data_IF_085609327670
#
_entry.id   IF_085609327670
#
_cell.length_a   1.000
_cell.length_b   1.000
_cell.length_c   1.000
_cell.angle_alpha   90.00
_cell.angle_beta   90.00
_cell.angle_gamma   90.00
#
_symmetry.space_group_name_H-M   'P 1'
#
loop_
_entity.id
_entity.type
_entity.pdbx_description
1 polymer ?
#
# COMPACT_ATOMS: atom_id res chain seq x y z
N UNK A 1 18.84 -16.85 34.11
CA UNK A 1 18.90 -18.18 33.40
C UNK A 1 18.92 -18.14 31.96
N UNK A 2 20.17 -17.81 31.57
CA UNK A 2 20.95 -17.98 30.20
C UNK A 2 20.87 -19.25 28.94
N UNK A 3 19.81 -19.51 27.93
CA UNK A 3 19.39 -20.18 27.20
C UNK A 3 20.67 -20.11 26.09
N UNK A 4 21.42 -21.69 26.19
CA UNK A 4 22.34 -21.47 25.44
C UNK A 4 21.33 -21.76 24.26
N UNK A 5 22.04 -21.45 23.06
CA UNK A 5 21.81 -21.43 22.00
C UNK A 5 22.59 -23.17 21.50
N UNK A 6 22.13 -24.06 20.42
CA UNK A 6 23.08 -24.70 20.00
C UNK A 6 23.79 -24.85 18.97
N UNK A 7 24.65 -25.37 19.01
CA UNK A 7 25.74 -25.29 17.97
C UNK A 7 25.65 -24.96 16.66
N UNK A 8 24.23 -25.85 16.10
CA UNK A 8 23.48 -26.02 15.04
C UNK A 8 22.96 -24.39 14.27
N UNK A 9 22.99 -23.69 15.26
CA UNK A 9 22.42 -22.16 15.42
C UNK A 9 23.06 -21.51 14.86
N UNK A 10 24.16 -21.30 15.55
CA UNK A 10 25.55 -20.55 15.50
C UNK A 10 26.17 -20.98 14.12
N UNK A 11 26.18 -22.10 13.72
CA UNK A 11 27.18 -22.53 12.06
C UNK A 11 26.00 -22.18 10.84
N UNK A 12 24.84 -21.70 11.58
CA UNK A 12 24.10 -21.18 9.82
C UNK A 12 24.03 -19.60 10.48
N UNK A 13 24.66 -19.03 11.50
CA UNK A 13 24.32 -17.67 11.39
C UNK A 13 25.74 -17.40 10.88
N UNK A 14 27.13 -18.08 11.00
CA UNK A 14 28.23 -17.90 10.30
C UNK A 14 28.19 -18.15 8.80
N UNK A 15 27.27 -19.08 7.96
CA UNK A 15 26.80 -19.16 6.70
C UNK A 15 26.25 -18.00 5.91
N UNK A 16 25.31 -17.31 6.82
CA UNK A 16 24.08 -16.31 6.44
C UNK A 16 24.81 -15.41 6.45
N UNK A 17 26.18 -14.42 7.65
CA UNK A 17 27.32 -13.70 7.50
C UNK A 17 28.15 -13.89 6.41
N UNK A 18 28.60 -15.15 6.34
CA UNK A 18 29.36 -14.95 4.41
C UNK A 18 29.01 -14.68 3.39
N UNK A 19 27.64 -15.27 2.99
CA UNK A 19 26.92 -14.89 1.86
C UNK A 19 26.33 -13.50 2.19
N UNK A 20 26.30 -12.72 3.09
CA UNK A 20 25.68 -11.49 2.55
C UNK A 20 27.34 -10.54 2.58
N UNK A 21 28.42 -10.85 3.10
CA UNK A 21 29.54 -10.22 2.90
C UNK A 21 30.14 -10.79 1.27
N UNK A 22 29.45 -11.95 0.96
CA UNK A 22 30.33 -11.93 -0.54
C UNK A 22 29.19 -11.35 -1.02
N UNK A 23 28.40 -10.96 -1.41
CA UNK A 23 27.09 -10.02 -1.71
C UNK A 23 27.58 -9.00 -1.99
N UNK A 24 28.33 -8.13 -1.49
CA UNK A 24 29.00 -6.75 -1.52
C UNK A 24 29.66 -6.31 -2.96
N UNK A 25 30.20 -7.26 -3.64
CA UNK A 25 30.67 -7.32 -4.54
C UNK A 25 30.26 -7.48 -6.57
N UNK A 26 28.22 -7.69 -6.40
CA UNK A 26 27.78 -7.25 -7.40
C UNK A 26 26.52 -7.11 -7.50
N UNK A 27 26.87 -5.55 -8.06
CA UNK A 27 25.56 -4.73 -8.06
C UNK A 27 24.07 -5.13 -8.73
N UNK A 28 24.49 -5.88 -10.08
CA UNK A 28 23.69 -5.38 -10.59
C UNK A 28 22.56 -6.71 -11.05
N UNK A 29 22.79 -7.60 -10.62
CA UNK A 29 22.56 -9.16 -10.78
C UNK A 29 21.81 -9.78 -9.30
N UNK A 30 21.88 -9.31 -8.69
CA UNK A 30 21.49 -10.31 -7.32
C UNK A 30 20.44 -9.12 -6.62
N UNK A 31 19.79 -8.06 -7.15
CA UNK A 31 19.06 -7.27 -6.45
C UNK A 31 17.62 -7.88 -5.83
N UNK A 32 16.97 -8.88 -6.87
CA UNK A 32 15.81 -9.72 -6.76
C UNK A 32 15.49 -10.83 -5.83
N UNK A 33 16.70 -11.60 -6.64
CA UNK A 33 16.35 -12.71 -6.28
C UNK A 33 17.43 -13.45 -4.81
N UNK A 34 18.24 -12.74 -4.23
CA UNK A 34 18.92 -13.01 -3.39
C UNK A 34 18.94 -12.60 -2.03
N UNK A 35 18.23 -11.23 -2.21
CA UNK A 35 17.39 -10.68 -1.01
C UNK A 35 16.57 -11.27 -0.49
N UNK A 36 15.66 -12.17 -1.48
CA UNK A 36 14.55 -12.82 -1.20
C UNK A 36 15.20 -14.26 -0.51
N UNK A 37 15.80 -14.79 -1.06
CA UNK A 37 16.32 -15.68 -0.69
C UNK A 37 17.04 -16.47 0.50
N UNK A 38 17.64 -14.74 0.75
CA UNK A 38 18.01 -14.14 2.61
C UNK A 38 16.57 -14.46 3.22
N UNK A 39 15.35 -13.84 3.16
CA UNK A 39 14.61 -13.59 3.66
C UNK A 39 13.77 -14.98 4.09
N UNK A 40 13.56 -16.01 3.43
CA UNK A 40 13.16 -17.04 2.98
C UNK A 40 13.71 -17.84 4.08
N UNK A 41 14.89 -17.61 4.51
CA UNK A 41 15.18 -18.39 5.71
C UNK A 41 14.85 -18.01 6.76
N UNK A 42 14.24 -16.84 7.15
CA UNK A 42 14.31 -16.35 8.30
C UNK A 42 12.70 -16.80 9.51
N UNK A 43 12.49 -17.22 8.84
CA UNK A 43 11.11 -18.08 9.75
C UNK A 43 10.83 -18.61 10.82
N UNK A 44 11.89 -17.46 11.88
CA UNK A 44 11.92 -17.57 12.99
C UNK A 44 12.54 -15.78 13.72
N UNK A 45 13.25 -15.14 12.65
CA UNK A 45 14.09 -14.28 13.41
C UNK A 45 13.57 -13.13 12.88
N UNK A 46 12.11 -12.40 13.57
CA UNK A 46 12.01 -11.26 13.30
C UNK A 46 12.10 -10.01 13.13
N UNK A 47 12.45 -9.73 14.40
CA UNK A 47 13.29 -8.43 14.96
C UNK A 47 14.30 -7.76 14.84
N UNK A 48 15.68 -8.38 14.86
CA UNK A 48 16.66 -7.77 14.90
C UNK A 48 17.16 -7.53 13.13
N UNK A 49 16.35 -8.50 12.50
CA UNK A 49 17.61 -7.99 11.05
C UNK A 49 16.64 -6.76 9.97
N UNK A 50 15.81 -6.60 10.53
CA UNK A 50 14.82 -5.73 9.70
C UNK A 50 15.16 -4.12 9.93
N UNK A 51 15.68 -4.12 11.47
CA UNK A 51 16.03 -3.16 11.49
C UNK A 51 17.80 -3.15 11.29
N UNK A 52 18.01 -4.14 10.94
CA UNK A 52 20.10 -3.93 9.61
C UNK A 52 19.35 -3.48 8.62
N UNK A 53 18.71 -3.89 8.31
CA UNK A 53 18.42 -3.51 6.86
C UNK A 53 17.54 -1.93 6.83
N UNK A 54 16.85 -1.56 7.53
CA UNK A 54 16.55 -0.07 7.68
C UNK A 54 18.09 0.94 7.93
N UNK A 55 19.14 0.10 8.99
CA UNK A 55 20.38 0.79 9.16
C UNK A 55 21.30 0.83 7.58
N UNK A 56 20.87 -0.15 6.52
CA UNK A 56 21.89 0.00 4.98
C UNK A 56 20.82 1.02 4.33
N UNK A 57 21.56 2.39 3.90
CA UNK A 57 20.70 3.08 2.71
C UNK A 57 20.42 2.76 1.44
N UNK A 58 21.41 1.60 1.18
CA UNK A 58 21.35 0.84 -0.20
C UNK A 58 19.98 0.46 -0.38
N UNK A 59 19.39 -0.11 0.19
CA UNK A 59 18.02 -0.77 0.72
C UNK A 59 16.82 -0.02 0.52
N UNK A 60 16.96 1.57 0.68
CA UNK A 60 16.34 2.26 0.49
C UNK A 60 15.10 2.79 -0.90
N UNK A 61 16.74 2.23 -1.69
CA UNK A 61 16.17 2.33 -3.18
C UNK A 61 15.72 0.87 -3.80
N UNK A 62 15.45 0.25 -2.87
CA UNK A 62 14.75 -1.20 -3.84
C UNK A 62 13.48 -0.77 -4.22
N UNK A 63 13.25 -2.02 -5.23
CA UNK A 63 11.92 -2.02 -5.42
C UNK A 63 11.10 -2.52 -4.65
N UNK A 64 11.24 -2.88 -3.83
CA UNK A 64 10.13 -3.53 -2.58
C UNK A 64 10.21 -2.61 -1.58
N UNK A 65 8.66 -1.99 -1.01
CA UNK A 65 8.54 -1.84 0.23
C UNK A 65 8.82 -2.69 1.76
N UNK A 66 9.36 -2.30 2.53
CA UNK A 66 9.98 -2.90 3.78
C UNK A 66 8.95 -2.78 4.75
N UNK A 67 8.83 -3.81 5.13
CA UNK A 67 7.38 -3.73 6.58
C UNK A 67 7.72 -3.14 7.65
N UNK A 68 6.97 -2.26 8.33
CA UNK A 68 7.16 -1.99 9.71
C UNK A 68 6.46 -2.34 10.70
N UNK A 69 6.68 -3.08 11.94
CA UNK A 69 5.69 -3.04 12.93
C UNK A 69 5.56 -1.70 13.71
N UNK A 70 4.72 -0.49 13.48
CA UNK A 70 4.82 0.39 14.29
C UNK A 70 4.20 0.36 15.97
N UNK A 71 3.45 -0.85 16.54
CA UNK A 71 3.73 -1.23 17.93
C UNK A 71 4.77 -1.33 19.02
N UNK A 72 5.70 -1.96 17.88
CA UNK A 72 6.85 -2.18 19.05
C UNK A 72 7.98 -1.34 18.58
N UNK A 73 7.90 -0.60 17.55
CA UNK A 73 9.15 0.28 16.95
C UNK A 73 8.86 1.61 18.40
N UNK A 74 10.42 1.81 18.29
CA UNK A 74 10.90 3.07 19.06
C UNK A 74 10.60 4.33 18.24
N UNK A 75 10.07 5.81 18.86
CA UNK A 75 9.92 7.07 18.07
C UNK A 75 11.61 7.14 17.16
N UNK A 76 12.26 6.78 17.47
CA UNK A 76 13.42 6.92 16.63
C UNK A 76 13.57 5.99 15.52
N UNK A 77 13.32 4.69 15.77
CA UNK A 77 12.65 4.01 14.36
C UNK A 77 11.70 4.29 13.78
N UNK A 78 10.77 4.74 13.85
CA UNK A 78 9.68 5.20 13.43
C UNK A 78 10.21 6.22 12.67
N UNK A 79 10.85 7.77 12.99
CA UNK A 79 11.83 8.27 12.40
C UNK A 79 12.69 7.72 10.84
N UNK A 80 12.71 7.17 11.76
CA UNK A 80 13.84 6.35 10.51
C UNK A 80 13.13 6.14 9.08
N UNK A 81 12.60 5.17 9.52
CA UNK A 81 10.99 4.72 8.82
C UNK A 81 10.08 5.67 7.88
N UNK A 82 9.80 6.61 8.47
CA UNK A 82 9.81 7.87 7.45
C UNK A 82 10.22 8.49 6.78
N UNK A 83 11.51 8.75 6.83
CA UNK A 83 12.81 8.81 5.82
C UNK A 83 13.29 7.87 4.98
N UNK A 84 12.77 6.46 5.47
CA UNK A 84 12.87 5.72 4.06
C UNK A 84 11.78 5.70 3.20
N UNK A 85 10.34 5.96 4.02
CA UNK A 85 9.45 5.73 3.01
C UNK A 85 9.55 6.98 2.31
N UNK A 86 9.76 8.43 2.07
CA UNK A 86 10.38 9.45 1.72
C UNK A 86 11.19 9.06 0.51
N UNK A 87 12.39 8.52 0.78
CA UNK A 87 13.56 8.12 -0.50
C UNK A 87 12.83 7.11 -1.34
N UNK A 88 12.25 6.26 -0.70
CA UNK A 88 11.57 4.65 -1.22
C UNK A 88 10.37 5.75 -2.34
N UNK A 89 9.76 6.48 -2.10
CA UNK A 89 8.69 7.34 -2.94
C UNK A 89 9.77 8.05 -4.28
N UNK A 90 10.45 8.84 -3.55
CA UNK A 90 11.35 9.42 -4.65
C UNK A 90 12.10 8.64 -5.62
N UNK A 91 12.65 7.33 -5.38
CA UNK A 91 13.24 6.68 -6.17
C UNK A 91 12.29 5.84 -7.24
N UNK A 92 11.06 6.17 -6.73
CA UNK A 92 9.93 4.63 -7.24
C UNK A 92 8.27 5.76 -8.26
N UNK A 93 8.94 6.70 -7.84
CA UNK A 93 7.50 8.04 -8.49
C UNK A 93 7.65 8.03 -9.49
N UNK A 94 8.74 7.77 -10.39
CA UNK A 94 8.23 7.93 -12.21
C UNK A 94 8.10 6.89 -12.51
N UNK A 95 7.20 6.01 -11.78
CA UNK A 95 6.54 4.33 -12.28
C UNK A 95 4.70 4.98 -11.83
N UNK A 96 4.81 5.88 -11.38
CA UNK A 96 3.30 6.59 -11.73
C UNK A 96 3.08 7.16 -12.89
N UNK A 97 2.48 6.95 -13.58
CA UNK A 97 1.64 7.59 -14.27
C UNK A 97 1.09 9.37 -14.18
N UNK A 98 0.74 10.57 -14.73
CA UNK A 98 0.00 11.64 -14.72
C UNK A 98 -1.50 11.20 -13.94
N UNK A 99 -2.10 12.15 -12.72
CA UNK A 99 -3.26 11.35 -12.35
C UNK A 99 -4.55 11.48 -13.07
N UNK A 100 -4.45 11.89 -14.54
CA UNK A 100 -5.05 11.58 -15.14
C UNK A 100 -5.09 10.40 -16.35
N UNK A 101 -3.83 9.56 -16.70
CA UNK A 101 -3.39 8.57 -16.55
C UNK A 101 -3.75 7.07 -15.98
N UNK A 102 -3.29 7.74 -14.72
CA UNK A 102 -4.04 6.54 -13.56
C UNK A 102 -5.61 6.18 -13.24
N UNK A 103 -5.87 7.60 -13.47
CA UNK A 103 -7.59 7.12 -13.57
C UNK A 103 -8.10 6.49 -14.26
N UNK A 104 -7.52 6.54 -15.61
CA UNK A 104 -7.85 6.53 -17.27
C UNK A 104 -7.34 4.45 -16.45
N UNK A 105 -6.27 4.64 -16.29
CA UNK A 105 -5.98 2.73 -16.53
C UNK A 105 -6.41 2.01 -14.94
N UNK A 106 -6.82 2.80 -13.90
CA UNK A 106 -7.84 1.90 -12.61
C UNK A 106 -9.03 1.97 -13.15
N UNK A 107 -10.20 3.00 -14.23
CA UNK A 107 -11.02 2.40 -14.33
C UNK A 107 -11.32 1.40 -15.82
N UNK A 108 -10.25 1.28 -17.07
CA UNK A 108 -10.10 -0.39 -17.30
C UNK A 108 -9.94 -1.60 -16.77
N UNK A 109 -8.64 -1.32 -15.95
CA UNK A 109 -8.74 -2.45 -15.13
C UNK A 109 -10.09 -3.13 -14.03
N UNK A 110 -10.42 -1.84 -13.75
CA UNK A 110 -11.92 -2.27 -12.89
C UNK A 110 -12.99 -2.48 -13.68
N UNK A 111 -13.29 -2.25 -14.98
CA UNK A 111 -14.28 -2.51 -15.67
C UNK A 111 -13.78 -3.84 -16.37
N UNK A 112 -12.54 -4.13 -16.70
CA UNK A 112 -12.07 -5.70 -16.98
C UNK A 112 -12.61 -6.93 -15.47
N UNK A 113 -12.08 -6.04 -14.59
CA UNK A 113 -12.51 -7.44 -13.22
C UNK A 113 -14.02 -7.37 -12.98
N UNK A 114 -14.55 -6.65 -13.44
CA UNK A 114 -16.07 -6.46 -13.02
C UNK A 114 -16.83 -7.44 -14.51
N UNK A 115 -15.77 -7.45 -16.21
CA UNK A 115 -16.10 -8.08 -17.02
C UNK A 115 -16.31 -9.69 -16.52
N UNK A 116 -14.78 -9.41 -16.21
CA UNK A 116 -14.51 -10.95 -15.37
C UNK A 116 -15.56 -12.06 -14.59
N UNK A 117 -15.61 -10.82 -13.30
CA UNK A 117 -17.10 -11.43 -12.54
C UNK A 117 -18.44 -11.70 -13.24
N UNK A 118 -18.65 -11.10 -14.61
CA UNK A 118 -19.77 -11.06 -14.80
C UNK A 118 -20.14 -12.34 -15.75
N UNK A 119 -19.01 -12.42 -16.54
CA UNK A 119 -18.87 -13.79 -17.50
C UNK A 119 -18.40 -15.08 -17.41
N UNK A 120 -17.60 -14.86 -15.76
CA UNK A 120 -17.45 -16.55 -15.00
C UNK A 120 -18.33 -16.98 -14.76
N UNK A 121 -18.53 -17.95 -14.88
CA UNK A 121 -19.40 -19.00 -13.30
C UNK A 121 -18.78 -18.81 -11.75
N UNK A 122 -18.25 -17.80 -11.65
CA UNK A 122 -17.13 -17.53 -10.33
C UNK A 122 -18.81 -16.73 -9.60
N UNK A 123 -19.11 -17.40 -8.02
CA UNK A 123 -19.68 -16.51 -7.30
C UNK A 123 -18.71 -15.43 -6.54
N UNK A 124 -19.40 -14.47 -7.53
CA UNK A 124 -18.74 -12.78 -6.63
C UNK A 124 -19.22 -12.52 -5.30
N UNK A 125 -18.29 -12.39 -4.59
CA UNK A 125 -19.02 -11.82 -3.51
C UNK A 125 -19.85 -10.43 -3.44
N UNK A 126 -20.98 -10.02 -3.38
CA UNK A 126 -21.79 -9.35 -3.27
C UNK A 126 -21.12 -7.54 -3.09
N UNK A 127 -20.10 -7.71 -1.99
CA UNK A 127 -19.47 -6.29 -1.31
C UNK A 127 -18.00 -5.94 -2.45
N UNK A 128 -17.67 -7.19 -3.28
CA UNK A 128 -16.43 -7.14 -4.65
C UNK A 128 -17.40 -6.48 -5.18
N UNK A 129 -18.43 -6.78 -5.78
CA UNK A 129 -19.33 -6.35 -6.91
C UNK A 129 -19.61 -4.28 -6.48
N UNK A 130 -19.79 -4.24 -5.59
CA UNK A 130 -20.28 -3.06 -4.80
C UNK A 130 -19.13 -1.95 -5.01
N UNK A 131 -18.05 -2.30 -4.50
CA UNK A 131 -17.22 -1.65 -4.50
C UNK A 131 -16.45 -1.25 -5.72
N UNK A 132 -16.35 -2.09 -6.82
CA UNK A 132 -16.29 -1.78 -7.68
C UNK A 132 -17.26 -0.93 -8.71
N UNK A 133 -18.13 -0.93 -8.51
CA UNK A 133 -19.47 -0.27 -8.86
C UNK A 133 -19.24 1.38 -8.92
N UNK A 134 -18.29 1.48 -7.06
CA UNK A 134 -18.11 3.04 -6.57
C UNK A 134 -16.93 3.55 -7.05
N UNK A 135 -15.93 2.18 -7.41
CA UNK A 135 -14.48 2.86 -7.74
C UNK A 135 -15.01 3.67 -9.17
N UNK A 136 -15.84 2.84 -9.81
CA UNK A 136 -16.21 3.15 -11.32
C UNK A 136 -17.00 4.51 -12.09
N UNK A 137 -17.73 4.79 -10.71
CA UNK A 137 -18.63 5.78 -10.76
C UNK A 137 -17.55 6.79 -10.21
N UNK A 138 -16.31 7.05 -9.36
CA UNK A 138 -15.62 7.53 -8.25
C UNK A 138 -14.68 8.08 -9.85
N UNK A 139 -14.33 7.23 -10.35
CA UNK A 139 -13.16 7.49 -11.31
C UNK A 139 -13.48 8.35 -12.38
N UNK A 140 -14.93 7.95 -13.00
CA UNK A 140 -15.65 8.77 -14.32
C UNK A 140 -15.94 9.71 -13.28
N UNK A 141 -16.32 10.68 -13.04
CA UNK A 141 -16.50 12.16 -12.35
C UNK A 141 -15.03 12.57 -12.45
N UNK A 142 -13.85 11.92 -12.36
CA UNK A 142 -12.72 12.50 -12.72
C UNK A 142 -11.97 12.99 -13.64
N UNK A 143 -12.57 12.03 -14.82
CA UNK A 143 -12.31 11.97 -16.36
C UNK A 143 -12.21 13.19 -16.37
N UNK A 144 -11.35 14.16 -17.17
CA UNK A 144 -11.73 15.29 -17.56
C UNK A 144 -11.18 16.32 -17.10
N UNK A 145 -11.77 16.06 -15.79
CA UNK A 145 -12.22 17.01 -14.85
C UNK A 145 -10.58 17.70 -13.99
N UNK A 146 -9.36 18.42 -14.67
CA UNK A 146 -8.27 18.80 -14.19
C UNK A 146 -8.18 19.39 -12.84
N UNK A 147 -9.83 20.05 -12.31
CA UNK A 147 -9.64 20.77 -11.18
C UNK A 147 -10.04 20.04 -9.88
N UNK A 148 -10.60 19.02 -10.06
CA UNK A 148 -11.02 17.98 -8.79
C UNK A 148 -9.62 17.31 -9.21
N UNK A 149 -9.23 16.65 -9.99
CA UNK A 149 -8.04 16.09 -9.88
C UNK A 149 -6.64 16.88 -9.11
N UNK A 150 -7.10 18.13 -9.14
CA UNK A 150 -5.62 18.76 -8.35
C UNK A 150 -6.21 19.19 -7.08
N UNK A 151 -7.51 19.24 -6.54
CA UNK A 151 -7.82 19.07 -5.50
C UNK A 151 -7.59 17.58 -4.18
N UNK A 152 -7.38 16.83 -5.03
CA UNK A 152 -7.29 15.26 -4.44
C UNK A 152 -5.38 14.96 -4.54
N UNK A 153 -4.59 14.75 -3.26
CA UNK A 153 -3.32 15.11 -3.53
C UNK A 153 -3.10 13.41 -3.59
N UNK A 154 -3.73 12.62 -3.69
CA UNK A 154 -3.42 11.17 -3.68
C UNK A 154 -4.29 10.41 -4.85
N UNK A 155 -4.54 11.24 -5.57
CA UNK A 155 -5.52 10.42 -6.69
C UNK A 155 -4.76 9.69 -7.70
N UNK A 156 -3.64 10.23 -7.88
CA UNK A 156 -2.71 9.46 -9.15
C UNK A 156 -2.24 8.33 -7.95
N UNK A 157 -1.74 8.49 -7.23
CA UNK A 157 -0.95 7.10 -6.09
C UNK A 157 -2.31 5.66 -6.02
N UNK A 158 -3.53 6.85 -5.51
CA UNK A 158 -4.65 5.49 -4.71
C UNK A 158 -5.30 4.95 -6.31
N UNK A 159 -5.12 5.47 -7.46
CA UNK A 159 -5.86 5.04 -8.87
C UNK A 159 -4.61 3.85 -9.01
N UNK A 160 -3.14 4.54 -9.07
CA UNK A 160 -2.17 3.67 -9.38
C UNK A 160 -2.21 1.97 -8.03
N UNK A 161 -2.61 2.34 -7.12
CA UNK A 161 -2.96 1.00 -6.45
C UNK A 161 -4.00 0.30 -6.82
N UNK A 162 -5.35 0.90 -6.67
CA UNK A 162 -6.48 0.28 -7.29
C UNK A 162 -6.44 -0.80 -8.41
N UNK A 163 -5.82 -0.15 -9.38
CA UNK A 163 -5.28 -0.72 -10.55
C UNK A 163 -4.57 -1.95 -10.93
N UNK A 164 -3.23 -2.08 -9.75
CA UNK A 164 -2.83 -2.72 -9.64
C UNK A 164 -2.93 -3.93 -8.93
N UNK A 165 -4.05 -3.64 -7.70
CA UNK A 165 -4.81 -4.68 -7.19
C UNK A 165 -6.23 -5.28 -8.06
N UNK A 166 -6.77 -4.51 -8.49
CA UNK A 166 -7.47 -5.00 -9.59
C UNK A 166 -6.75 -5.91 -10.77
N UNK A 167 -5.65 -5.66 -11.14
CA UNK A 167 -4.91 -6.87 -11.99
C UNK A 167 -4.50 -7.71 -11.31
N UNK A 168 -4.18 -8.09 -9.90
CA UNK A 168 -3.83 -9.11 -9.24
C UNK A 168 -5.67 -9.91 -9.25
N UNK A 169 -6.43 -9.56 -8.11
CA UNK A 169 -7.77 -9.92 -8.46
C UNK A 169 -7.87 -10.77 -9.87
N UNK A 170 -7.53 -10.01 -10.95
CA UNK A 170 -8.41 -10.79 -12.45
C UNK A 170 -7.02 -12.02 -12.28
N UNK A 171 -6.05 -11.63 -12.14
CA UNK A 171 -4.61 -12.97 -12.56
C UNK A 171 -5.32 -14.08 -11.35
N UNK A 172 -5.79 -14.09 -10.41
CA UNK A 172 -6.20 -15.06 -9.06
C UNK A 172 -7.51 -15.58 -9.58
N UNK A 173 -8.46 -14.71 -10.50
CA UNK A 173 -9.59 -15.63 -10.89
C UNK A 173 -9.10 -16.27 -11.86
N UNK A 174 -8.47 -16.00 -12.88
CA UNK A 174 -7.41 -16.86 -14.20
C UNK A 174 -7.07 -18.15 -13.22
N UNK A 175 -6.61 -18.24 -12.14
CA UNK A 175 -5.68 -18.89 -11.33
C UNK A 175 -6.87 -20.47 -10.51
N UNK A 176 -6.33 -21.62 -10.51
CA UNK A 176 -6.97 -22.55 -10.33
C UNK A 176 -8.04 -22.93 -8.96
N UNK A 177 -7.48 -21.83 -7.98
CA UNK A 177 -7.74 -21.82 -6.52
C UNK A 177 -7.81 -20.30 -5.91
N UNK A 178 -8.28 -19.34 -6.50
CA UNK A 178 -8.19 -18.15 -5.64
C UNK A 178 -8.38 -18.08 -4.37
N UNK A 179 -6.97 -17.82 -3.53
CA UNK A 179 -6.68 -17.68 -2.19
C UNK A 179 -7.70 -16.75 -1.31
N UNK A 180 -8.31 -17.15 -0.51
CA UNK A 180 -9.76 -16.20 0.07
C UNK A 180 -9.40 -15.30 0.67
N UNK A 181 -8.09 -15.35 1.30
CA UNK A 181 -7.46 -14.09 2.16
C UNK A 181 -6.86 -12.82 1.06
N UNK A 182 -6.34 -13.69 -0.25
CA UNK A 182 -5.94 -12.31 -0.88
C UNK A 182 -7.31 -11.49 -1.18
N UNK A 183 -8.23 -12.01 -1.91
CA UNK A 183 -9.48 -11.25 -2.13
C UNK A 183 -9.89 -10.35 -0.60
N UNK A 184 -9.79 -11.02 0.18
CA UNK A 184 -10.32 -10.01 1.57
C UNK A 184 -9.18 -8.78 1.60
N UNK A 185 -8.11 -8.75 1.78
CA UNK A 185 -6.42 -8.14 1.44
C UNK A 185 -6.98 -7.15 0.21
N UNK A 186 -6.84 -7.32 -1.02
CA UNK A 186 -6.95 -6.57 -2.08
C UNK A 186 -8.55 -6.27 -2.01
N UNK A 187 -9.71 -6.16 -1.46
CA UNK A 187 -10.55 -5.48 -1.53
C UNK A 187 -10.80 -4.12 -0.42
N UNK A 188 -10.09 -4.59 0.76
CA UNK A 188 -9.53 -3.99 1.78
C UNK A 188 -8.59 -2.95 1.24
N UNK A 189 -7.44 -3.16 0.70
CA UNK A 189 -6.88 -1.80 0.02
C UNK A 189 -7.20 -1.25 -0.55
N UNK A 190 -8.08 -1.87 -2.26
CA UNK A 190 -9.05 -1.19 -2.72
C UNK A 190 -10.06 -0.07 -1.97
N UNK A 191 -10.81 -0.34 -1.05
CA UNK A 191 -11.17 0.53 -0.51
C UNK A 191 -10.88 1.65 0.17
N UNK A 192 -10.12 1.12 1.20
CA UNK A 192 -9.07 2.17 1.49
C UNK A 192 -8.16 3.13 0.55
N UNK A 193 -7.91 3.16 -0.32
CA UNK A 193 -7.56 3.52 -1.46
C UNK A 193 -8.54 4.49 -2.18
N UNK A 194 -9.62 4.10 -2.16
CA UNK A 194 -11.02 4.78 -2.86
C UNK A 194 -11.12 6.10 -2.07
N UNK A 195 -11.45 5.86 -0.67
CA UNK A 195 -11.75 7.04 0.20
C UNK A 195 -9.99 8.14 0.41
N UNK A 196 -9.34 7.64 0.71
CA UNK A 196 -7.94 8.17 0.11
C UNK A 196 -8.47 9.16 -1.41
N UNK A 197 -8.38 8.68 -2.81
CA UNK A 197 -8.61 9.26 -3.43
C UNK A 197 -9.75 10.50 -3.71
N UNK A 198 -10.85 10.12 -2.92
CA UNK A 198 -12.05 10.97 -2.45
C UNK A 198 -11.56 12.14 -1.46
N UNK A 199 -10.69 12.18 -0.69
CA UNK A 199 -10.34 13.55 0.33
C UNK A 199 -9.75 14.45 -0.69
N UNK A 200 -10.64 15.47 -0.56
CA UNK A 200 -10.08 17.05 -1.22
C UNK A 200 -9.44 18.15 0.04
N UNK A 201 -8.22 18.90 -0.31
CA UNK A 201 -7.89 19.92 0.06
C UNK A 201 -7.13 19.24 1.39
N UNK A 202 -6.46 18.06 1.19
CA UNK A 202 -5.24 17.57 2.00
C UNK A 202 -3.88 18.24 1.61
N UNK A 203 -3.26 17.91 2.59
CA UNK A 203 -1.73 18.41 2.24
C UNK A 203 -1.33 16.96 1.97
N UNK A 204 -0.46 17.16 0.99
CA UNK A 204 0.29 15.55 0.54
C UNK A 204 0.89 14.88 1.41
N UNK A 205 1.12 13.36 2.01
CA UNK A 205 2.21 13.15 1.86
C UNK A 205 2.68 11.71 1.51
N UNK A 206 4.29 11.72 1.89
CA UNK A 206 4.69 10.50 1.45
C UNK A 206 5.04 9.68 1.85
N UNK A 207 4.24 9.30 3.29
CA UNK A 207 4.29 8.10 3.56
C UNK A 207 3.17 7.73 3.24
N UNK A 208 1.63 8.41 3.15
CA UNK A 208 0.80 7.36 2.56
C UNK A 208 1.49 6.97 0.92
N UNK A 209 1.28 7.95 -0.17
CA UNK A 209 2.27 7.71 -1.36
C UNK A 209 3.13 6.72 -1.65
N UNK A 210 3.87 6.60 -0.62
CA UNK A 210 4.92 5.10 -0.28
C UNK A 210 3.97 4.10 -0.30
N UNK A 211 3.59 3.70 0.58
CA UNK A 211 2.61 2.97 1.28
C UNK A 211 1.49 2.40 0.03
N UNK A 212 1.19 3.24 -0.89
CA UNK A 212 0.20 3.06 -2.16
C UNK A 212 0.91 2.78 -3.10
N UNK A 213 2.14 3.14 -3.23
CA UNK A 213 3.04 2.67 -4.46
C UNK A 213 3.76 1.16 -4.00
N UNK A 214 3.73 1.20 -2.64
CA UNK A 214 4.75 -0.13 -2.78
C UNK A 214 3.75 -1.64 -2.53
N UNK A 215 2.32 -0.74 -2.00
CA UNK A 215 1.26 -2.23 -2.39
C UNK A 215 1.33 -2.12 -3.96
N UNK A 216 1.07 -1.36 -4.73
CA UNK A 216 0.95 -1.43 -5.85
C UNK A 216 1.81 -2.42 -6.49
N UNK A 217 3.05 -2.03 -6.28
CA UNK A 217 4.93 -3.20 -6.55
C UNK A 217 4.23 -4.34 -6.04
N UNK A 218 3.85 -4.38 -4.88
CA UNK A 218 4.20 -5.79 -4.79
C UNK A 218 2.55 -6.84 -5.63
N UNK A 219 1.75 -5.83 -5.69
CA UNK A 219 0.82 -6.23 -6.44
C UNK A 219 1.38 -6.90 -7.68
N UNK A 220 1.38 -6.26 -8.44
CA UNK A 220 2.34 -6.31 -9.76
C UNK A 220 3.42 -7.77 -9.74
N UNK A 221 4.39 -7.83 -8.37
CA UNK A 221 5.47 -8.59 -8.53
C UNK A 221 4.69 -9.72 -8.32
N UNK A 222 3.41 -10.09 -7.80
CA UNK A 222 2.14 -11.27 -7.04
C UNK A 222 2.21 -11.53 -9.00
N UNK A 223 1.71 -10.88 -9.48
CA UNK A 223 1.12 -10.71 -11.21
C UNK A 223 2.26 -11.36 -11.74
N UNK A 224 3.80 -10.72 -11.83
CA UNK A 224 4.39 -11.57 -12.46
C UNK A 224 5.30 -12.73 -12.32
N UNK A 225 5.02 -12.90 -11.08
CA UNK A 225 5.96 -14.29 -10.35
C UNK A 225 4.59 -15.57 -9.82
N UNK A 226 3.16 -15.45 -9.85
CA UNK A 226 2.21 -16.70 -9.65
C UNK A 226 2.10 -17.99 -10.72
N UNK A 227 2.48 -17.65 -11.82
CA UNK A 227 2.68 -18.49 -12.69
C UNK A 227 3.94 -19.36 -12.37
N UNK A 228 5.14 -19.05 -11.52
CA UNK A 228 6.62 -19.85 -11.58
C UNK A 228 5.98 -21.21 -10.10
N UNK A 229 6.80 -22.06 -10.83
CA UNK A 229 7.18 -23.39 -9.79
C UNK A 229 7.83 -22.83 -8.51
N UNK A 230 7.03 -23.07 -7.21
CA UNK A 230 7.21 -22.95 -5.95
C UNK A 230 6.91 -21.03 -5.45
N UNK A 231 5.84 -20.62 -6.28
CA UNK A 231 5.63 -19.54 -5.95
C UNK A 231 4.60 -19.82 -4.58
N UNK A 232 5.50 -18.29 -3.73
CA UNK A 232 4.99 -18.39 -2.50
C UNK A 232 4.64 -16.90 -1.81
N UNK A 233 3.28 -16.34 -1.95
CA UNK A 233 2.46 -15.20 -1.98
C UNK A 233 2.65 -14.76 -0.49
N UNK A 234 2.89 -15.42 0.86
CA UNK A 234 2.56 -15.08 2.04
C UNK A 234 3.40 -13.49 2.39
N UNK A 235 5.23 -13.70 1.86
CA UNK A 235 5.82 -12.23 1.88
C UNK A 235 5.43 -10.91 1.04
N UNK A 236 5.08 -11.01 -0.18
CA UNK A 236 4.02 -9.97 -0.63
C UNK A 236 2.61 -9.56 -0.05
N UNK A 237 2.00 -11.07 0.56
CA UNK A 237 0.78 -9.88 1.44
C UNK A 237 1.20 -9.96 2.41
N UNK A 238 2.40 -10.34 2.90
CA UNK A 238 2.60 -9.52 4.36
C UNK A 238 2.63 -8.04 3.98
N UNK A 239 3.37 -7.88 3.66
CA UNK A 239 4.05 -6.27 3.26
C UNK A 239 3.04 -5.47 2.70
N UNK A 240 1.93 -6.12 1.98
CA UNK A 240 0.48 -5.51 1.24
C UNK A 240 -0.46 -5.17 2.64
N UNK A 241 -0.24 -6.23 3.96
CA UNK A 241 -1.35 -6.25 4.91
C UNK A 241 -0.42 -5.12 6.14
N UNK A 242 0.93 -4.98 6.08
CA UNK A 242 0.99 -4.21 7.09
C UNK A 242 1.03 -2.74 6.79
N UNK A 243 1.41 -2.74 4.95
CA UNK A 243 1.32 -1.36 4.28
C UNK A 243 -0.27 -0.96 4.51
N UNK A 244 -0.99 -1.78 4.18
CA UNK A 244 -3.22 -1.69 4.59
C UNK A 244 -2.84 -1.04 5.78
N UNK A 245 -2.17 -1.61 6.62
CA UNK A 245 -3.24 -1.36 8.36
C UNK A 245 -2.44 0.44 8.72
N UNK A 246 -0.96 0.25 8.35
CA UNK A 246 -0.19 1.86 8.24
C UNK A 246 -1.35 2.93 7.47
N UNK A 247 -1.49 2.12 6.39
CA UNK A 247 -2.61 3.38 5.68
C UNK A 247 -4.09 3.66 6.31
N UNK A 248 -4.54 2.59 6.91
CA UNK A 248 -5.93 2.81 7.48
C UNK A 248 -6.17 3.51 8.34
N UNK A 249 -4.77 3.57 9.43
CA UNK A 249 -4.27 4.73 10.34
C UNK A 249 -4.01 5.69 9.95
N UNK A 250 -3.78 6.71 8.75
CA UNK A 250 -3.42 7.80 8.08
C UNK A 250 -4.90 8.01 8.09
N UNK A 251 -5.63 7.53 7.01
CA UNK A 251 -6.78 7.42 6.75
C UNK A 251 -8.01 8.21 7.59
N UNK A 252 -8.05 7.15 9.33
CA UNK A 252 -8.75 7.53 10.20
C UNK A 252 -8.23 9.02 10.76
N UNK A 253 -6.87 9.10 10.94
CA UNK A 253 -6.22 10.47 11.47
C UNK A 253 -6.85 11.89 10.04
N UNK A 254 -6.72 11.73 9.04
CA UNK A 254 -7.50 12.53 8.24
C UNK A 254 -9.35 12.55 7.99
N UNK A 255 -9.88 11.43 8.81
CA UNK A 255 -11.63 11.74 9.05
C UNK A 255 -11.61 12.46 10.48
N UNK A 256 -10.40 12.45 11.78
CA UNK A 256 -10.76 12.57 12.64
C UNK A 256 -10.83 14.05 12.77
N UNK A 257 -9.58 14.84 12.05
CA UNK A 257 -9.56 15.92 12.28
C UNK A 257 -10.59 17.28 11.44
N UNK A 258 -11.56 16.36 11.10
CA UNK A 258 -12.66 17.13 10.31
C UNK A 258 -13.73 17.48 11.26
N UNK A 259 -13.62 17.15 12.54
CA UNK A 259 -14.66 17.78 13.78
C UNK A 259 -13.85 19.17 13.95
N UNK A 260 -13.49 19.76 13.21
CA UNK A 260 -13.75 21.70 13.66
C UNK A 260 -14.89 21.69 14.55
N UNK A 261 -15.01 22.34 15.88
CA UNK A 261 -16.22 22.34 16.79
C UNK A 261 -16.47 23.89 15.29
N UNK A 262 -17.48 23.57 14.92
CA UNK A 262 -18.34 25.27 14.39
C UNK A 262 -19.09 25.66 15.58
N UNK A 263 -18.24 26.98 16.91
CA UNK A 263 -18.61 27.74 17.10
C UNK A 263 -19.72 28.46 16.38
N UNK A 264 -20.83 28.15 16.09
CA UNK A 264 -22.06 28.56 15.99
C UNK A 264 -21.79 29.73 17.08
N UNK A 265 -21.00 31.04 16.76
CA UNK A 265 -21.44 32.47 16.95
C UNK A 265 -22.76 33.21 16.73
N UNK A 266 -23.79 32.44 16.77
CA UNK A 266 -25.10 33.79 16.64
C UNK A 266 -25.03 34.85 17.09
N UNK A 267 -24.36 35.60 16.51
CA UNK A 267 -25.13 37.22 16.35
C UNK A 267 -26.10 37.14 15.99
N UNK A 268 -27.08 37.50 17.10
CA UNK A 268 -28.60 37.88 17.17
C UNK A 268 -28.56 39.37 17.17
N UNK A 269 -28.87 39.73 15.79
CA UNK A 269 -29.64 41.26 15.80
C UNK A 269 -30.92 41.34 15.44
N UNK A 270 -31.70 41.67 17.06
CA UNK A 270 -32.58 42.07 16.63
C UNK A 270 -33.06 43.55 16.84
N UNK A 271 -33.57 44.08 15.82
CA UNK A 271 -33.98 45.49 15.56
C UNK A 271 -34.59 45.90 16.81
N UNK A 272 -34.09 47.24 17.57
CA UNK A 272 -34.94 47.94 17.82
C UNK A 272 -36.37 48.56 16.72
N UNK A 273 -37.85 48.45 16.83
CA UNK A 273 -38.33 49.17 16.03
C UNK A 273 -39.24 49.62 17.47
N UNK A 274 -39.91 50.88 17.29
CA UNK A 274 -40.91 51.39 17.96
C UNK A 274 -41.88 52.04 17.38
N UNK A 275 -43.04 51.92 18.07
CA UNK A 275 -44.45 52.81 17.71
C UNK A 275 -45.57 52.06 17.06
N UNK A 276 -46.92 52.23 16.80
CA UNK A 276 -47.97 52.98 17.92
C UNK A 276 -48.78 52.86 17.57
N UNK A 277 -50.44 52.48 18.82
CA UNK A 277 -51.37 52.41 18.13
C UNK A 277 -51.79 51.65 19.00
#
# INVERSE_FOLDING_TARGET
MLMEMSESSLSKLDTMRITFLTLQDSPDVLAGVANRKIIDGLGGLFEVELLQIFKNPVSWKSNSLLPCDIYTSSDDDLLLYKSYLQKFYEANKHSVASAADAVMKCLEKENSLRELWMSSKVKVIACDASLSDEILECMSQLVGNKERLSLCPFIADAAACIEGEAELMINWLTWRDPPSKEFVLSRSIRRCALELAKIEGLEWSSDTAAFLLGIKKEARWLCENMMCDGFDSGFSTMIRGCAFELLSWKQDEYTSDGDVDVAVDMDIPILADHKAG
#
